data_IF_807159475783
#
_entry.id   IF_807159475783
#
_cell.length_a   1.000
_cell.length_b   1.000
_cell.length_c   1.000
_cell.angle_alpha   90.00
_cell.angle_beta   90.00
_cell.angle_gamma   90.00
#
_symmetry.space_group_name_H-M   'P 1'
#
loop_
_entity.id
_entity.type
_entity.pdbx_description
1 polymer ?
#
# COMPACT_ATOMS: atom_id res chain seq x y z
N UNK A 1 18.73 13.99 -44.58
CA UNK A 1 17.29 13.65 -43.86
C UNK A 1 17.37 15.13 -42.88
N UNK A 2 15.65 15.21 -42.09
CA UNK A 2 15.76 16.40 -41.14
C UNK A 2 15.43 16.34 -40.41
N UNK A 3 15.78 17.26 -39.26
CA UNK A 3 15.67 16.92 -37.54
C UNK A 3 14.39 17.13 -37.60
N UNK A 4 13.27 16.15 -36.69
CA UNK A 4 11.65 16.32 -36.90
C UNK A 4 11.23 17.16 -35.89
N UNK A 5 12.04 18.07 -35.01
CA UNK A 5 11.66 19.46 -33.97
C UNK A 5 11.85 20.54 -34.99
N UNK A 6 13.36 20.55 -35.20
CA UNK A 6 13.42 21.95 -35.82
C UNK A 6 13.29 22.10 -37.50
N UNK A 7 13.50 20.93 -38.34
CA UNK A 7 13.63 20.66 -39.78
C UNK A 7 14.59 20.91 -40.04
N UNK A 8 15.89 21.07 -39.67
CA UNK A 8 17.02 21.56 -40.37
C UNK A 8 17.66 20.31 -40.71
N UNK A 9 18.68 20.43 -41.88
CA UNK A 9 19.38 19.34 -42.72
C UNK A 9 20.49 18.62 -41.46
N UNK A 10 20.64 17.10 -41.19
CA UNK A 10 21.19 16.39 -40.22
C UNK A 10 22.28 15.99 -41.36
N UNK A 11 22.97 16.20 -40.09
CA UNK A 11 24.68 15.76 -40.72
C UNK A 11 24.59 14.33 -41.01
N UNK A 12 25.80 14.04 -41.96
CA UNK A 12 25.48 12.07 -42.33
C UNK A 12 25.30 11.17 -41.17
N UNK A 13 26.17 12.06 -40.25
CA UNK A 13 26.80 10.60 -39.24
C UNK A 13 25.72 10.60 -38.44
N UNK A 14 24.97 12.26 -37.53
CA UNK A 14 23.63 12.14 -36.98
C UNK A 14 22.90 11.41 -37.54
N UNK A 15 22.60 11.56 -38.99
CA UNK A 15 21.25 10.88 -39.26
C UNK A 15 20.99 9.19 -39.44
N UNK A 16 22.01 8.46 -39.03
CA UNK A 16 21.69 6.91 -38.94
C UNK A 16 20.98 6.63 -37.13
N UNK A 17 21.42 7.42 -36.68
CA UNK A 17 21.07 7.32 -34.89
C UNK A 17 20.00 8.56 -34.37
N UNK A 18 19.72 9.36 -34.63
CA UNK A 18 19.12 10.79 -34.51
C UNK A 18 18.08 10.93 -34.83
N UNK A 19 16.55 10.64 -35.32
CA UNK A 19 15.79 12.12 -35.38
C UNK A 19 16.15 13.56 -35.37
N UNK A 20 16.53 13.75 -34.62
CA UNK A 20 17.21 14.97 -34.14
C UNK A 20 18.43 15.89 -33.71
N UNK A 21 18.45 16.80 -34.06
CA UNK A 21 19.87 17.56 -34.30
C UNK A 21 20.33 17.35 -32.50
N UNK A 22 21.90 18.22 -32.13
CA UNK A 22 22.31 18.47 -31.48
C UNK A 22 21.82 20.06 -30.20
N UNK A 23 21.16 20.30 -30.98
CA UNK A 23 20.21 21.82 -30.40
C UNK A 23 19.46 21.51 -28.90
N UNK A 24 19.98 22.23 -28.02
CA UNK A 24 19.33 21.61 -26.98
C UNK A 24 17.62 22.01 -26.54
N UNK A 25 17.23 22.36 -27.38
CA UNK A 25 15.33 22.29 -27.41
C UNK A 25 15.07 20.84 -28.38
N UNK A 26 15.90 20.50 -29.33
CA UNK A 26 15.58 19.50 -29.94
C UNK A 26 16.04 18.13 -29.05
N UNK A 27 17.33 17.98 -28.42
CA UNK A 27 17.50 17.43 -27.55
C UNK A 27 16.15 17.35 -26.37
N UNK A 28 16.10 18.17 -25.59
CA UNK A 28 14.21 18.25 -24.67
C UNK A 28 13.58 17.45 -25.72
N UNK A 29 13.48 18.48 -26.88
CA UNK A 29 11.72 17.13 -27.55
C UNK A 29 12.26 15.95 -27.19
N UNK A 30 13.05 15.97 -28.14
CA UNK A 30 13.77 13.88 -28.14
C UNK A 30 13.61 13.10 -26.90
N UNK A 31 13.63 13.68 -25.48
CA UNK A 31 13.74 13.11 -24.19
C UNK A 31 12.18 13.38 -23.57
N UNK A 32 11.16 14.65 -24.16
CA UNK A 32 9.99 14.31 -23.78
C UNK A 32 9.40 13.11 -24.60
N UNK A 33 9.46 12.63 -25.57
CA UNK A 33 9.25 11.91 -26.86
C UNK A 33 9.44 10.09 -26.84
N UNK A 34 10.40 10.19 -26.25
CA UNK A 34 11.00 9.23 -25.21
C UNK A 34 10.98 8.67 -24.39
N UNK A 35 10.23 9.48 -23.49
CA UNK A 35 9.54 9.37 -22.06
C UNK A 35 7.99 9.08 -22.15
N UNK A 36 7.13 9.80 -23.60
CA UNK A 36 5.86 9.61 -23.78
C UNK A 36 5.82 8.24 -24.15
N UNK A 37 6.39 7.63 -24.69
CA UNK A 37 6.59 6.38 -25.43
C UNK A 37 6.87 5.15 -25.02
N UNK A 38 8.10 5.60 -23.62
CA UNK A 38 7.85 4.62 -22.70
C UNK A 38 6.99 4.61 -21.85
N UNK A 39 6.28 5.81 -21.15
CA UNK A 39 5.26 6.06 -20.69
C UNK A 39 3.87 5.46 -21.17
N UNK A 40 3.30 5.43 -22.59
CA UNK A 40 2.46 5.16 -23.43
C UNK A 40 2.66 3.04 -23.39
N UNK A 41 4.33 3.15 -23.84
CA UNK A 41 4.30 1.17 -23.63
C UNK A 41 3.84 0.20 -22.20
N UNK A 42 4.39 1.32 -21.04
CA UNK A 42 4.03 0.81 -19.79
C UNK A 42 2.79 0.67 -19.49
N UNK A 43 1.59 1.62 -19.60
CA UNK A 43 0.52 2.22 -19.58
C UNK A 43 -0.49 0.84 -20.37
N UNK A 44 0.54 0.52 -21.95
CA UNK A 44 -0.56 -0.75 -22.47
C UNK A 44 0.48 -1.64 -21.75
N UNK A 45 0.91 -2.25 -21.47
CA UNK A 45 1.62 -3.50 -20.21
C UNK A 45 1.01 -3.57 -19.07
N UNK A 46 1.02 -2.28 -18.59
CA UNK A 46 -0.22 -2.50 -17.28
C UNK A 46 -1.15 -2.83 -17.37
N UNK A 47 -2.04 -2.33 -18.31
CA UNK A 47 -3.47 -2.57 -18.94
C UNK A 47 -3.67 -3.60 -19.04
N UNK A 48 -2.83 -4.34 -20.08
CA UNK A 48 -3.01 -5.97 -20.31
C UNK A 48 -2.45 -7.22 -18.95
N UNK A 49 -1.96 -6.44 -18.39
CA UNK A 49 -1.67 -7.13 -16.87
C UNK A 49 -2.74 -7.35 -16.28
N UNK A 50 -3.29 -6.29 -16.05
CA UNK A 50 -4.85 -6.04 -15.44
C UNK A 50 -5.48 -6.92 -16.07
N UNK A 51 -6.22 -6.87 -17.50
CA UNK A 51 -6.96 -7.54 -17.80
C UNK A 51 -6.89 -9.28 -17.88
N UNK A 52 -5.78 -9.63 -17.88
CA UNK A 52 -5.48 -11.04 -17.58
C UNK A 52 -5.47 -11.14 -16.13
N UNK A 53 -5.39 -10.48 -15.33
CA UNK A 53 -5.44 -10.55 -14.10
C UNK A 53 -7.01 -10.79 -13.67
N UNK A 54 -7.73 -9.84 -14.07
CA UNK A 54 -9.30 -10.04 -13.98
C UNK A 54 -10.01 -11.49 -13.86
N UNK A 55 -9.38 -11.40 -15.57
CA UNK A 55 -9.92 -12.51 -16.08
C UNK A 55 -9.55 -13.82 -15.29
N UNK A 56 -8.56 -14.17 -14.78
CA UNK A 56 -8.12 -15.15 -13.76
C UNK A 56 -8.22 -14.94 -12.79
N UNK A 57 -9.14 -14.00 -12.17
CA UNK A 57 -9.00 -14.15 -10.82
C UNK A 57 -10.64 -13.88 -10.13
N UNK A 58 -11.11 -14.03 -11.13
CA UNK A 58 -12.62 -13.72 -11.58
C UNK A 58 -13.56 -15.34 -10.33
N UNK A 59 -12.80 -16.44 -11.00
CA UNK A 59 -13.03 -17.49 -10.18
C UNK A 59 -13.15 -17.90 -8.91
N UNK A 60 -11.75 -17.43 -8.38
CA UNK A 60 -11.48 -17.36 -7.02
C UNK A 60 -12.31 -15.94 -6.13
N UNK A 61 -12.33 -15.09 -7.05
CA UNK A 61 -13.19 -14.09 -6.46
C UNK A 61 -14.69 -14.47 -6.11
N UNK A 62 -15.47 -15.25 -6.97
CA UNK A 62 -16.19 -15.61 -6.20
C UNK A 62 -16.91 -16.39 -5.70
N UNK A 63 -15.60 -17.57 -5.49
CA UNK A 63 -15.65 -18.91 -4.45
C UNK A 63 -15.28 -18.50 -3.21
N UNK A 64 -14.56 -17.07 -2.76
CA UNK A 64 -14.45 -16.51 -1.48
C UNK A 64 -15.82 -15.58 -1.62
N UNK A 65 -15.79 -15.20 -2.26
CA UNK A 65 -17.54 -14.25 -1.76
C UNK A 65 -18.81 -15.23 -1.36
N UNK A 66 -18.76 -16.89 -2.37
CA UNK A 66 -19.88 -17.62 -2.10
C UNK A 66 -19.10 -18.07 -0.04
N UNK A 67 -18.06 -18.27 0.02
CA UNK A 67 -17.38 -18.99 1.09
C UNK A 67 -17.82 -17.83 2.55
N UNK A 68 -17.92 -16.92 2.09
CA UNK A 68 -18.05 -15.71 2.84
C UNK A 68 -19.17 -15.36 2.78
N UNK A 69 -20.84 -16.28 2.17
CA UNK A 69 -22.05 -15.78 2.66
C UNK A 69 -22.66 -15.49 1.45
N UNK A 70 -21.98 -14.23 0.81
CA UNK A 70 -22.10 -13.88 -0.17
C UNK A 70 -21.94 -14.27 -1.60
N UNK A 71 -22.84 -15.04 -2.42
CA UNK A 71 -22.49 -15.90 -4.03
C UNK A 71 -22.63 -14.24 -4.76
N UNK A 72 -23.33 -13.11 -4.62
CA UNK A 72 -23.61 -11.90 -5.46
C UNK A 72 -22.20 -10.93 -5.13
N UNK A 73 -21.82 -10.89 -6.41
CA UNK A 73 -20.38 -10.13 -6.63
C UNK A 73 -21.29 -8.46 -7.17
N UNK A 74 -22.27 -8.25 -6.61
CA UNK A 74 -23.12 -6.97 -6.85
C UNK A 74 -23.07 -6.35 -5.36
N UNK A 75 -23.42 -7.68 -4.66
CA UNK A 75 -23.82 -7.19 -3.16
C UNK A 75 -21.95 -6.74 -1.94
N UNK A 76 -21.35 -7.71 -2.44
CA UNK A 76 -20.36 -7.75 -1.98
C UNK A 76 -19.09 -7.00 -2.43
N UNK A 77 -17.86 -5.93 -1.77
CA UNK A 77 -17.08 -5.16 -2.60
C UNK A 77 -16.26 -5.80 -2.66
N UNK A 78 -15.33 -5.96 -3.99
CA UNK A 78 -14.06 -6.66 -4.57
C UNK A 78 -12.56 -5.99 -5.18
N UNK A 79 -12.26 -6.62 -5.61
CA UNK A 79 -11.09 -5.98 -5.76
C UNK A 79 -9.41 -6.81 -6.15
N UNK A 80 -8.58 -6.30 -6.50
CA UNK A 80 -7.44 -6.65 -6.57
C UNK A 80 -6.08 -6.37 -5.78
N UNK A 81 -5.21 -6.69 -5.22
CA UNK A 81 -4.14 -6.06 -4.97
C UNK A 81 -3.06 -6.97 -5.15
N UNK A 82 -1.69 -6.30 -5.46
CA UNK A 82 -0.37 -7.27 -5.99
C UNK A 82 0.50 -7.83 -4.20
N UNK A 83 0.23 -9.13 -4.36
CA UNK A 83 1.11 -10.12 -3.36
C UNK A 83 2.47 -10.09 -3.75
N UNK A 84 2.96 -9.54 -2.40
CA UNK A 84 4.37 -9.73 -2.13
C UNK A 84 5.31 -10.83 -1.63
N UNK A 85 4.33 -12.07 -1.23
CA UNK A 85 4.59 -12.91 -1.04
C UNK A 85 5.35 -13.01 0.18
N UNK A 86 5.62 -12.36 1.39
CA UNK A 86 6.67 -12.22 2.34
C UNK A 86 6.21 -13.37 3.74
N UNK A 87 6.96 -14.25 4.41
CA UNK A 87 7.17 -14.89 5.42
C UNK A 87 6.51 -13.75 6.51
N UNK A 88 5.85 -14.62 7.74
CA UNK A 88 5.83 -13.86 8.93
C UNK A 88 6.52 -14.57 9.47
N UNK A 89 7.50 -13.69 10.51
CA UNK A 89 8.64 -13.81 11.47
C UNK A 89 8.85 -13.75 12.73
N UNK A 90 9.53 -14.05 13.59
CA UNK A 90 9.21 -13.44 14.82
C UNK A 90 10.18 -12.29 15.18
N UNK A 91 9.83 -11.04 15.54
CA UNK A 91 10.76 -10.05 14.95
C UNK A 91 11.93 -9.78 15.92
N UNK A 92 12.98 -10.09 15.03
CA UNK A 92 14.61 -9.70 15.34
C UNK A 92 14.32 -8.59 16.54
N UNK A 93 15.13 -9.71 17.57
CA UNK A 93 15.29 -8.31 18.89
C UNK A 93 15.78 -7.26 18.62
N UNK A 94 17.02 -7.49 18.11
CA UNK A 94 18.33 -6.62 17.47
C UNK A 94 16.71 -4.99 16.76
N UNK A 95 15.84 -5.33 16.37
CA UNK A 95 15.23 -4.52 15.49
C UNK A 95 14.38 -4.14 16.43
N UNK A 96 13.66 -4.84 17.57
CA UNK A 96 12.80 -3.95 18.55
C UNK A 96 13.57 -3.13 19.72
N UNK A 97 14.91 -3.72 19.73
CA UNK A 97 15.85 -2.84 20.90
C UNK A 97 15.91 -1.92 20.02
N UNK A 98 16.65 -1.45 18.56
CA UNK A 98 16.68 -0.75 17.95
C UNK A 98 15.41 0.12 17.74
N UNK A 99 14.25 0.33 17.29
CA UNK A 99 12.82 0.37 17.63
C UNK A 99 12.13 1.06 19.02
N UNK A 100 12.54 0.50 20.18
CA UNK A 100 12.60 0.89 21.59
C UNK A 100 13.53 1.97 21.68
N UNK A 101 14.92 1.97 21.32
CA UNK A 101 15.61 3.17 21.76
C UNK A 101 15.08 4.27 20.48
N UNK A 102 14.60 4.53 19.17
CA UNK A 102 14.23 5.40 18.66
C UNK A 102 12.96 6.10 18.99
N UNK A 103 12.20 4.92 20.04
CA UNK A 103 10.89 5.68 20.88
C UNK A 103 11.62 6.32 21.87
N UNK A 104 12.37 5.99 22.22
CA UNK A 104 12.65 6.65 23.68
C UNK A 104 13.49 8.23 23.55
N UNK A 105 14.02 8.23 22.57
CA UNK A 105 14.57 9.21 22.09
C UNK A 105 13.26 10.53 21.33
N UNK A 106 12.39 9.96 20.48
CA UNK A 106 11.92 10.77 19.82
C UNK A 106 10.65 11.31 21.70
N UNK A 107 10.29 10.53 22.33
CA UNK A 107 10.05 10.74 23.20
C UNK A 107 10.21 12.04 23.95
N UNK A 108 11.64 11.95 24.74
CA UNK A 108 12.41 12.43 25.20
C UNK A 108 12.73 13.73 24.56
N UNK A 109 12.65 14.03 23.31
CA UNK A 109 12.71 15.13 22.73
C UNK A 109 11.10 15.53 22.66
N UNK A 110 10.36 15.19 23.19
CA UNK A 110 8.96 15.74 23.12
C UNK A 110 9.24 16.26 24.69
N UNK A 111 9.24 15.64 25.64
CA UNK A 111 8.96 15.89 27.06
C UNK A 111 10.20 17.09 27.14
N UNK A 112 11.40 17.13 26.63
CA UNK A 112 12.44 18.44 27.12
C UNK A 112 11.59 19.33 26.97
N UNK A 113 11.04 19.66 25.88
CA UNK A 113 10.32 21.03 25.50
C UNK A 113 9.57 21.57 26.26
N UNK A 114 8.61 20.41 26.99
CA UNK A 114 7.66 21.01 28.42
C UNK A 114 8.26 21.31 29.61
N UNK A 115 10.10 20.45 30.14
CA UNK A 115 10.34 21.31 30.80
C UNK A 115 11.30 22.64 30.61
N UNK A 116 11.03 22.89 29.77
CA UNK A 116 11.61 24.02 29.13
C UNK A 116 10.60 25.01 29.30
N UNK A 117 9.45 25.10 28.75
CA UNK A 117 8.37 26.16 29.19
C UNK A 117 7.76 25.76 30.23
N UNK A 118 7.64 24.84 30.85
CA UNK A 118 6.65 24.91 32.42
C UNK A 118 5.42 24.56 31.96
N UNK A 119 4.74 23.92 30.83
CA UNK A 119 3.55 23.67 30.12
C UNK A 119 4.16 22.48 29.03
N UNK A 120 2.95 21.43 29.55
CA UNK A 120 3.05 20.51 28.52
C UNK A 120 2.40 21.05 26.69
N UNK A 121 2.65 20.19 26.04
CA UNK A 121 2.27 20.62 24.66
C UNK A 121 1.10 21.32 24.52
N UNK A 122 0.48 22.43 23.96
CA UNK A 122 -0.56 22.46 23.86
C UNK A 122 -1.49 22.20 22.16
N UNK A 123 -2.75 21.87 22.95
CA UNK A 123 -3.22 21.41 21.07
C UNK A 123 -3.23 22.75 20.22
N UNK A 124 -2.34 23.13 18.99
CA UNK A 124 -2.40 23.60 18.32
C UNK A 124 -3.09 24.32 17.83
N UNK A 125 -3.79 25.52 18.24
CA UNK A 125 -4.65 26.55 17.64
C UNK A 125 -4.66 26.65 15.94
N UNK A 126 -5.48 26.40 15.25
CA UNK A 126 -5.86 26.55 14.02
C UNK A 126 -4.42 25.89 12.61
N UNK A 127 -4.00 24.54 13.18
CA UNK A 127 -3.12 24.22 12.82
C UNK A 127 -3.94 23.17 11.42
N UNK A 128 -3.31 23.29 10.06
CA UNK A 128 -4.31 22.38 9.32
C UNK A 128 -4.04 21.25 9.05
N UNK A 129 -2.89 20.57 9.60
CA UNK A 129 -1.99 19.29 9.25
C UNK A 129 -2.48 18.68 10.71
N UNK A 130 -3.35 19.14 11.75
CA UNK A 130 -3.59 18.70 13.43
C UNK A 130 -5.49 18.08 12.51
N UNK A 131 -5.96 19.05 12.16
CA UNK A 131 -7.24 19.05 12.01
C UNK A 131 -7.46 17.72 10.65
N UNK A 132 -6.50 17.58 9.96
CA UNK A 132 -6.46 16.23 8.78
C UNK A 132 -5.83 15.19 9.64
N UNK A 133 -5.15 15.39 10.72
CA UNK A 133 -4.84 14.04 11.38
C UNK A 133 -6.01 13.79 12.16
N UNK A 134 -6.76 14.01 13.08
CA UNK A 134 -8.03 14.26 13.60
C UNK A 134 -8.83 13.33 12.60
N UNK A 135 -9.21 13.96 11.74
CA UNK A 135 -10.04 13.54 10.51
C UNK A 135 -9.70 11.95 10.20
N UNK A 136 -8.25 11.45 10.10
CA UNK A 136 -7.89 10.76 9.18
C UNK A 136 -7.67 9.33 10.66
N UNK A 137 -8.37 9.89 11.75
CA UNK A 137 -7.92 8.49 12.75
C UNK A 137 -9.38 7.85 13.18
N UNK A 138 -10.29 8.40 12.45
CA UNK A 138 -11.62 8.16 12.40
C UNK A 138 -11.23 6.59 11.41
N UNK A 139 -11.82 5.50 11.58
CA UNK A 139 -11.65 3.89 11.58
C UNK A 139 -12.20 3.97 10.06
N UNK A 140 -11.18 3.42 8.83
CA UNK A 140 -11.70 3.14 7.90
C UNK A 140 -12.69 1.81 8.09
N UNK A 141 -13.46 1.48 7.23
CA UNK A 141 -14.70 0.40 7.11
C UNK A 141 -13.42 -0.64 6.92
N UNK A 142 -13.82 -1.77 8.14
CA UNK A 142 -13.06 -3.19 8.18
C UNK A 142 -12.51 -3.95 6.74
N UNK A 143 -13.87 -3.56 5.85
CA UNK A 143 -13.98 -4.18 4.60
C UNK A 143 -12.42 -3.93 3.67
N UNK A 144 -11.95 -2.35 4.29
CA UNK A 144 -10.85 -1.84 3.38
C UNK A 144 -9.71 -2.49 3.56
N UNK A 145 -9.62 -3.27 4.89
CA UNK A 145 -8.17 -3.60 5.16
C UNK A 145 -8.00 -5.18 4.26
N UNK A 146 -9.00 -5.86 3.57
CA UNK A 146 -8.54 -6.65 2.49
C UNK A 146 -7.98 -6.77 1.84
N UNK A 147 -7.64 -5.11 1.37
CA UNK A 147 -6.86 -4.79 0.63
C UNK A 147 -5.44 -4.87 1.02
N UNK A 148 -5.49 -4.89 2.26
CA UNK A 148 -3.66 -4.59 2.63
C UNK A 148 -3.36 -6.07 3.33
N UNK A 149 -4.28 -6.58 3.73
CA UNK A 149 -4.11 -7.94 4.31
C UNK A 149 -3.94 -9.04 3.01
N UNK A 150 -4.61 -8.97 1.61
CA UNK A 150 -3.99 -9.95 0.90
C UNK A 150 -2.94 -9.23 -0.30
N UNK A 151 -2.72 -8.00 -0.19
CA UNK A 151 -1.41 -7.41 -0.42
C UNK A 151 0.02 -7.85 0.24
N UNK A 152 0.03 -8.31 1.68
CA UNK A 152 0.71 -8.07 2.39
C UNK A 152 1.70 -7.46 2.47
N UNK A 153 0.98 -5.89 2.37
CA UNK A 153 1.67 -4.50 2.93
C UNK A 153 2.91 -3.97 1.84
N UNK A 154 2.85 -3.95 0.37
CA UNK A 154 3.62 -3.80 -0.30
C UNK A 154 4.25 -2.08 -0.08
N UNK A 155 3.50 -1.44 0.70
CA UNK A 155 3.68 -0.02 0.88
C UNK A 155 4.35 0.12 2.51
N UNK A 156 3.61 -0.89 3.51
CA UNK A 156 4.60 -0.72 4.53
C UNK A 156 5.85 -1.54 4.88
N UNK A 157 6.37 -2.35 3.55
CA UNK A 157 7.91 -2.10 3.78
C UNK A 157 9.24 -1.07 4.07
N UNK A 158 8.38 -0.25 3.23
CA UNK A 158 8.84 1.41 3.52
C UNK A 158 9.27 1.45 5.18
N UNK A 159 8.22 1.32 5.94
CA UNK A 159 8.23 1.58 7.71
C UNK A 159 9.07 0.80 8.31
N UNK A 160 9.79 0.02 7.79
CA UNK A 160 10.90 -1.36 8.30
C UNK A 160 11.98 -1.03 8.66
N UNK A 161 12.35 0.18 7.94
CA UNK A 161 14.21 0.71 7.73
C UNK A 161 13.64 2.11 8.41
N UNK A 162 12.48 2.77 9.25
CA UNK A 162 12.34 4.14 9.14
C UNK A 162 11.64 4.24 10.11
N UNK A 163 11.15 3.36 11.17
CA UNK A 163 10.75 3.00 12.30
C UNK A 163 9.73 3.34 12.58
N UNK A 164 8.55 3.08 11.63
CA UNK A 164 7.10 3.31 11.62
C UNK A 164 6.94 4.61 11.49
N UNK A 165 7.82 5.65 10.64
CA UNK A 165 8.05 6.98 10.40
C UNK A 165 7.11 7.61 11.53
N UNK A 166 7.88 6.73 12.32
CA UNK A 166 7.41 7.81 13.91
C UNK A 166 8.56 8.39 14.42
N UNK A 167 8.19 9.73 14.29
CA UNK A 167 8.79 11.42 14.54
C UNK A 167 8.47 12.02 15.96
N UNK A 168 9.04 12.87 16.51
CA UNK A 168 8.66 13.89 18.05
C UNK A 168 7.37 14.54 17.98
N UNK A 169 6.38 14.93 16.29
CA UNK A 169 5.20 15.25 16.29
C UNK A 169 4.02 14.29 16.53
N UNK A 170 4.49 13.41 16.43
CA UNK A 170 3.23 12.55 16.54
C UNK A 170 3.20 11.91 18.28
N UNK A 171 4.76 11.87 18.51
CA UNK A 171 4.29 11.67 20.47
C UNK A 171 3.96 13.39 21.09
N UNK A 172 4.08 14.42 20.21
CA UNK A 172 3.43 15.39 20.46
C UNK A 172 1.99 15.49 20.97
N UNK A 173 1.61 14.87 19.59
CA UNK A 173 0.06 14.79 19.49
C UNK A 173 -0.75 14.10 20.52
N UNK A 174 0.01 12.86 20.66
CA UNK A 174 -0.07 11.57 21.81
C UNK A 174 -0.27 12.66 23.38
N UNK A 175 0.62 13.51 23.84
CA UNK A 175 0.10 13.97 24.77
C UNK A 175 -0.41 15.36 24.79
N UNK A 176 -1.00 15.46 23.36
CA UNK A 176 -1.97 16.43 23.66
C UNK A 176 -3.42 16.00 23.61
N UNK A 177 -3.30 14.61 23.30
CA UNK A 177 -4.84 13.86 23.69
C UNK A 177 -4.83 13.22 25.38
N UNK A 178 -3.55 13.44 25.37
CA UNK A 178 -3.31 12.72 26.83
C UNK A 178 -2.39 13.03 27.66
N UNK A 179 -2.94 14.46 28.02
CA UNK A 179 -1.67 15.66 28.86
C UNK A 179 -0.39 15.07 29.63
N UNK A 180 -1.65 14.43 30.90
CA UNK A 180 -1.47 13.72 32.29
C UNK A 180 -0.56 12.10 32.00
N UNK A 181 -0.60 11.67 30.46
CA UNK A 181 0.11 10.84 30.10
C UNK A 181 2.39 11.01 30.64
N UNK A 182 2.36 9.91 31.16
CA UNK A 182 4.14 9.86 31.70
C UNK A 182 4.80 9.53 30.41
N UNK A 183 5.82 9.88 30.33
CA UNK A 183 7.00 9.26 29.21
C UNK A 183 7.17 7.57 29.07
N UNK A 184 6.73 7.13 30.19
CA UNK A 184 7.02 6.04 30.30
C UNK A 184 5.71 5.27 29.73
N UNK A 185 4.42 5.42 30.24
CA UNK A 185 2.98 5.04 29.64
C UNK A 185 3.12 5.24 28.14
N UNK A 186 3.39 6.38 27.60
CA UNK A 186 3.66 6.70 26.01
C UNK A 186 5.01 5.41 25.45
N UNK A 187 5.61 4.97 26.25
CA UNK A 187 6.33 4.08 25.62
C UNK A 187 5.62 2.79 25.66
N UNK A 188 5.07 2.45 26.86
CA UNK A 188 4.40 0.93 26.71
C UNK A 188 3.38 0.87 25.92
N UNK A 189 2.33 1.67 26.11
CA UNK A 189 1.47 1.99 24.66
C UNK A 189 2.18 1.61 23.30
N UNK A 190 2.99 2.16 22.95
CA UNK A 190 3.76 1.97 21.94
C UNK A 190 4.10 0.58 21.79
N UNK A 191 4.58 -0.19 22.72
CA UNK A 191 5.34 -1.39 22.72
C UNK A 191 4.74 -2.21 22.63
N UNK A 192 3.38 -2.10 23.76
CA UNK A 192 2.45 -3.07 23.71
C UNK A 192 1.83 -3.85 22.37
N UNK A 193 1.88 -2.81 21.38
CA UNK A 193 1.08 -3.06 20.02
C UNK A 193 2.12 -3.96 19.38
N UNK A 194 3.70 -3.95 19.82
CA UNK A 194 4.13 -4.88 18.77
C UNK A 194 3.70 -6.31 18.88
N UNK A 195 3.21 -6.86 17.59
CA UNK A 195 2.86 -8.17 17.86
C UNK A 195 4.08 -9.11 17.72
N UNK A 196 3.73 -10.70 18.02
CA UNK A 196 5.02 -11.63 18.18
C UNK A 196 5.87 -12.02 17.10
N UNK A 197 5.24 -11.51 15.87
CA UNK A 197 5.30 -12.14 14.86
C UNK A 197 4.93 -10.99 13.94
N UNK A 198 5.92 -10.52 12.92
CA UNK A 198 5.61 -9.21 11.75
C UNK A 198 6.04 -9.93 10.49
N UNK A 199 5.60 -9.30 9.36
CA UNK A 199 6.02 -9.41 7.80
C UNK A 199 7.87 -8.80 7.47
N UNK A 200 8.01 -10.22 7.10
CA UNK A 200 9.38 -9.93 7.45
C UNK A 200 10.57 -9.10 6.45
N UNK A 201 10.96 -8.05 6.90
CA UNK A 201 11.42 -6.61 6.12
C UNK A 201 10.84 -5.64 6.43
N UNK A 202 9.51 -5.93 6.92
CA UNK A 202 8.42 -5.14 7.04
C UNK A 202 8.47 -4.10 8.16
N UNK A 203 7.44 -2.69 8.63
CA UNK A 203 7.38 -2.04 9.55
C UNK A 203 7.10 -3.37 10.79
N UNK A 204 7.69 -2.66 12.16
CA UNK A 204 7.67 -3.54 12.97
C UNK A 204 6.31 -3.72 13.84
N UNK A 205 4.56 -2.67 13.17
CA UNK A 205 3.66 -2.91 13.34
C UNK A 205 2.82 -3.89 12.42
N UNK A 206 4.03 -4.45 11.47
CA UNK A 206 3.33 -4.67 10.68
C UNK A 206 2.76 -6.37 10.93
N UNK A 207 1.69 -6.81 11.82
CA UNK A 207 0.83 -8.16 11.90
C UNK A 207 1.13 -8.89 10.52
N UNK A 208 0.15 -10.40 10.68
CA UNK A 208 -0.70 -11.12 10.02
C UNK A 208 -1.83 -10.24 8.84
N UNK A 209 -2.72 -9.82 9.83
CA UNK A 209 -3.88 -9.39 9.09
C UNK A 209 -4.08 -7.37 9.14
N UNK A 210 -2.47 -7.27 8.88
CA UNK A 210 -2.28 -5.54 8.83
C UNK A 210 -1.47 -5.06 10.04
N UNK A 211 -1.45 -3.21 10.40
CA UNK A 211 -1.25 -2.78 11.05
C UNK A 211 -1.60 -2.78 12.33
N UNK A 212 -1.00 -3.51 13.35
CA UNK A 212 -0.90 -3.63 14.76
C UNK A 212 -1.51 -2.43 15.48
N UNK A 213 -1.13 -1.36 15.12
CA UNK A 213 -1.05 -0.39 15.77
C UNK A 213 -2.44 0.86 15.56
N UNK A 214 -2.97 1.11 16.35
CA UNK A 214 -4.17 1.66 16.32
C UNK A 214 -3.84 3.45 15.54
N UNK A 215 -5.21 3.49 14.91
CA UNK A 215 -4.82 4.94 13.85
C UNK A 215 -4.15 5.98 14.53
N UNK A 216 -4.58 6.39 16.25
CA UNK A 216 -4.05 7.65 16.80
C UNK A 216 -2.93 7.40 17.02
N UNK A 217 -2.36 6.25 17.06
CA UNK A 217 -0.77 6.31 17.49
C UNK A 217 0.08 6.28 16.12
N UNK A 218 -0.47 5.94 14.96
CA UNK A 218 0.25 5.54 13.41
C UNK A 218 1.10 7.24 13.51
N UNK A 219 1.86 6.95 12.42
CA UNK A 219 2.34 8.02 11.73
C UNK A 219 1.22 8.57 10.39
N UNK A 220 1.43 9.83 10.46
CA UNK A 220 0.31 10.63 9.21
C UNK A 220 0.18 10.16 8.13
N UNK A 221 1.64 9.58 7.47
CA UNK A 221 2.07 8.98 6.40
C UNK A 221 0.87 7.68 6.02
N UNK A 222 0.96 6.95 7.58
CA UNK A 222 0.01 5.62 7.19
C UNK A 222 -1.15 5.84 7.57
N UNK A 223 -2.09 6.89 7.88
CA UNK A 223 -3.40 7.12 8.22
C UNK A 223 -3.74 7.71 6.45
N UNK A 224 -2.81 8.36 6.10
CA UNK A 224 -3.50 9.48 4.90
C UNK A 224 -2.94 8.47 3.57
N UNK A 225 -1.75 7.74 3.29
CA UNK A 225 -1.70 7.26 2.04
C UNK A 225 -2.50 5.75 1.53
N UNK A 226 -3.22 6.13 0.07
CA UNK A 226 -3.96 5.07 -0.23
C UNK A 226 -3.31 4.63 -1.59
N UNK A 227 -3.27 3.29 -1.88
CA UNK A 227 -2.81 2.62 -2.92
C UNK A 227 -3.76 2.83 -3.76
N UNK A 228 -3.44 2.55 -5.11
CA UNK A 228 -4.32 2.61 -5.94
C UNK A 228 -5.39 1.66 -5.93
N UNK A 229 -4.77 0.24 -5.57
CA UNK A 229 -5.73 -0.71 -5.41
C UNK A 229 -6.75 -0.68 -3.97
N UNK A 230 -6.45 -0.01 -2.84
CA UNK A 230 -7.02 0.52 -2.15
C UNK A 230 -8.16 1.55 -2.29
N UNK A 231 -8.13 2.09 -3.07
CA UNK A 231 -8.83 3.26 -3.52
C UNK A 231 -10.07 2.83 -4.70
N UNK A 232 -9.40 1.59 -5.38
CA UNK A 232 -10.76 0.85 -5.93
C UNK A 232 -11.79 0.25 -5.33
N UNK A 233 -11.32 -0.37 -4.10
CA UNK A 233 -11.97 -1.12 -3.35
C UNK A 233 -12.82 -0.05 -2.51
N UNK A 234 -12.09 1.32 -2.00
CA UNK A 234 -13.56 1.77 -1.10
C UNK A 234 -14.03 2.48 -2.22
N UNK A 235 -13.95 3.07 -4.18
CA UNK A 235 -14.82 3.13 -5.30
C UNK A 235 -16.20 2.30 -4.66
N UNK A 236 -15.22 1.22 -5.19
CA UNK A 236 -16.58 -0.12 -4.99
C UNK A 236 -17.27 -0.24 -3.49
N UNK A 237 -16.80 -0.37 -2.37
CA UNK A 237 -17.60 -0.05 -1.28
C UNK A 237 -18.59 0.68 -0.65
N UNK A 238 -17.80 2.50 -1.37
CA UNK A 238 -19.19 3.52 -1.73
C UNK A 238 -19.91 3.15 -1.94
N UNK A 239 -20.19 2.44 -3.66
CA UNK A 239 -21.30 1.96 -4.25
C UNK A 239 -22.28 0.57 -3.34
N UNK A 240 -21.29 0.13 -2.47
CA UNK A 240 -21.94 -1.03 -1.17
C UNK A 240 -21.38 -1.22 -0.23
N UNK A 241 -22.35 -0.02 0.41
CA UNK A 241 -21.83 0.43 1.93
C UNK A 241 -22.42 -0.82 2.66
N UNK A 242 -21.79 -0.76 4.06
CA UNK A 242 -22.31 -1.92 4.45
C UNK A 242 -21.86 -3.41 4.11
N UNK A 243 -21.04 -3.68 3.38
CA UNK A 243 -20.54 -5.04 2.52
C UNK A 243 -19.43 -5.39 2.79
N UNK A 244 -19.30 -6.34 3.08
CA UNK A 244 -17.99 -7.11 3.51
C UNK A 244 -16.97 -6.76 1.80
N UNK A 245 -15.77 -7.26 2.23
CA UNK A 245 -14.51 -7.31 0.78
C UNK A 245 -14.03 -8.83 0.81
N UNK A 246 -14.14 -9.24 -0.46
CA UNK A 246 -13.11 -9.98 -1.11
C UNK A 246 -12.36 -9.20 -1.91
N UNK A 247 -10.70 -9.59 -1.72
CA UNK A 247 -9.84 -9.08 -2.29
C UNK A 247 -8.79 -10.26 -2.92
N UNK A 248 -8.66 -10.64 -4.31
CA UNK A 248 -7.49 -11.44 -4.25
C UNK A 248 -6.18 -10.20 -4.73
N UNK A 249 -5.37 -10.76 -3.88
CA UNK A 249 -3.78 -10.31 -4.08
C UNK A 249 -2.94 -11.67 -4.76
N UNK A 250 -2.17 -10.80 -5.76
CA UNK A 250 -1.47 -11.35 -6.79
C UNK A 250 -0.56 -11.38 -6.97
N UNK A 251 0.80 -11.81 -7.08
CA UNK A 251 1.94 -11.53 -7.59
C UNK A 251 1.98 -10.86 -8.93
N UNK A 252 3.25 -9.66 -8.70
CA UNK A 252 3.53 -9.08 -10.60
C UNK A 252 4.09 -9.94 -11.65
N UNK A 253 4.62 -11.49 -11.18
CA UNK A 253 4.95 -11.87 -12.58
C UNK A 253 3.90 -13.30 -12.60
N UNK A 254 2.59 -13.23 -11.79
CA UNK A 254 1.95 -14.11 -12.46
C UNK A 254 1.91 -14.76 -13.82
N UNK A 255 1.62 -13.46 -14.93
CA UNK A 255 1.69 -13.90 -16.46
C UNK A 255 2.57 -14.12 -16.88
N UNK A 256 3.94 -14.60 -16.13
CA UNK A 256 5.17 -14.98 -16.93
C UNK A 256 5.44 -16.81 -16.85
N UNK A 257 3.90 -17.64 -15.55
CA UNK A 257 4.10 -18.75 -15.46
C UNK A 257 2.58 -19.03 -15.85
N UNK A 258 2.91 -20.27 -16.92
CA UNK A 258 1.66 -20.94 -17.53
C UNK A 258 1.25 -21.55 -16.73
N UNK A 259 0.97 -22.20 -15.56
CA UNK A 259 1.08 -22.99 -14.77
C UNK A 259 -0.26 -22.90 -13.63
N UNK A 260 -1.44 -23.83 -13.27
CA UNK A 260 -2.22 -23.48 -12.17
C UNK A 260 -1.88 -23.52 -11.07
N UNK A 261 -1.89 -23.56 -10.24
CA UNK A 261 -1.76 -23.01 -8.82
C UNK A 261 -0.07 -22.92 -8.25
N UNK A 262 0.74 -22.15 -8.91
CA UNK A 262 1.80 -21.54 -8.24
C UNK A 262 1.52 -20.69 -7.66
N UNK A 263 2.69 -20.24 -6.52
CA UNK A 263 2.29 -19.11 -5.42
C UNK A 263 2.00 -17.91 -5.37
N UNK A 264 0.93 -17.67 -6.28
CA UNK A 264 0.80 -15.82 -6.89
C UNK A 264 -0.02 -15.47 -6.26
N UNK A 265 -1.18 -16.57 -5.26
CA UNK A 265 -2.18 -16.01 -5.14
C UNK A 265 -2.11 -15.83 -3.44
N UNK A 266 -2.95 -14.71 -3.00
CA UNK A 266 -3.52 -14.93 -1.60
C UNK A 266 -4.74 -14.03 -1.44
N UNK A 267 -6.11 -15.02 -1.47
CA UNK A 267 -7.16 -14.62 -1.27
C UNK A 267 -7.70 -14.36 0.03
N UNK A 268 -8.13 -13.00 0.21
CA UNK A 268 -9.21 -12.67 1.53
C UNK A 268 -10.27 -12.12 1.69
N UNK A 269 -11.32 -12.60 2.81
CA UNK A 269 -12.35 -11.62 2.74
C UNK A 269 -12.37 -11.32 4.01
N UNK A 270 -13.20 -10.40 4.09
CA UNK A 270 -13.57 -9.62 5.82
C UNK A 270 -14.95 -9.04 5.63
N UNK A 271 -15.69 -9.63 6.29
CA UNK A 271 -17.20 -8.95 6.85
C UNK A 271 -17.11 -7.77 7.16
N UNK A 272 -18.44 -6.98 7.11
CA UNK A 272 -18.79 -6.13 7.98
C UNK A 272 -18.50 -5.77 8.79
N UNK A 273 -18.86 -6.82 9.84
CA UNK A 273 -18.72 -7.17 11.24
C UNK A 273 -16.68 -7.27 11.54
N UNK A 274 -16.26 -7.16 10.26
CA UNK A 274 -14.43 -6.96 10.76
C UNK A 274 -14.03 -8.50 10.76
N UNK A 275 -15.00 -9.44 10.55
CA UNK A 275 -13.92 -11.07 10.66
C UNK A 275 -13.64 -11.05 9.32
N UNK A 276 -12.25 -12.02 9.59
CA UNK A 276 -11.25 -12.07 8.09
C UNK A 276 -10.72 -13.16 7.91
N UNK A 277 -10.93 -13.87 6.76
CA UNK A 277 -11.06 -15.13 6.52
C UNK A 277 -9.74 -15.30 5.24
N UNK A 278 -8.67 -16.03 5.59
CA UNK A 278 -7.88 -16.30 4.50
C UNK A 278 -8.03 -17.48 3.86
N UNK A 279 -8.61 -17.55 2.13
CA UNK A 279 -8.80 -19.02 1.19
C UNK A 279 -7.89 -19.46 1.07
N UNK A 280 -7.13 -19.92 1.75
CA UNK A 280 -5.59 -20.62 1.78
C UNK A 280 -5.46 -21.76 0.46
N UNK A 281 -6.52 -22.41 0.14
CA UNK A 281 -7.21 -23.52 -0.42
C UNK A 281 -7.69 -23.39 -2.07
N UNK A 282 -7.58 -22.24 -2.13
CA UNK A 282 -7.98 -21.47 -3.16
C UNK A 282 -6.54 -21.25 -4.24
N UNK A 283 -6.88 -21.82 -5.56
CA UNK A 283 -6.21 -21.62 -6.23
C UNK A 283 -6.18 -20.77 -7.36
N UNK A 284 -4.91 -20.17 -8.22
CA UNK A 284 -5.17 -19.64 -9.31
C UNK A 284 -5.22 -20.56 -10.46
N UNK A 285 -5.89 -20.19 -11.55
CA UNK A 285 -6.16 -21.18 -12.74
C UNK A 285 -4.58 -20.81 -13.37
N UNK A 286 -4.73 -21.62 -14.61
CA UNK A 286 -3.53 -21.56 -15.53
C UNK A 286 -4.24 -20.23 -16.42
N UNK A 287 -2.44 -19.94 -17.30
CA UNK A 287 -3.25 -19.04 -17.94
C UNK A 287 -4.12 -19.63 -19.28
N UNK A 288 -5.48 -18.81 -19.56
CA UNK A 288 -6.10 -18.77 -20.51
C UNK A 288 -4.88 -19.11 -21.66
N UNK A 289 -5.57 -20.45 -22.43
CA UNK A 289 -5.12 -20.63 -23.82
C UNK A 289 -5.48 -19.39 -24.65
N UNK A 290 -4.38 -19.19 -25.47
CA UNK A 290 -4.88 -17.55 -26.46
C UNK A 290 -5.55 -17.95 -27.36
N UNK A 291 -5.99 -19.00 -27.39
CA UNK A 291 -7.22 -19.66 -28.59
C UNK A 291 -8.74 -20.04 -28.14
N UNK A 292 -8.98 -18.50 -26.65
CA UNK A 292 -10.32 -18.23 -26.33
C UNK A 292 -10.88 -17.06 -27.30
N UNK A 293 -10.58 -17.10 -28.34
CA UNK A 293 -11.62 -15.63 -29.09
C UNK A 293 -11.85 -16.69 -30.38
N UNK A 294 -13.08 -17.54 -29.97
CA UNK A 294 -13.97 -17.69 -31.00
C UNK A 294 -14.95 -18.69 -30.00
N UNK A 295 -16.03 -18.62 -30.52
CA UNK A 295 -17.21 -19.23 -29.64
C UNK A 295 -17.75 -19.74 -28.85
N UNK A 296 -18.71 -19.01 -27.96
CA UNK A 296 -19.94 -19.61 -27.88
C UNK A 296 -20.93 -18.41 -27.34
#
# INVERSE_FOLDING_TARGET
MQCKSCRRPLLPEAANDSAYCDRPECQTRRKVEASAKLAQSKQEQNAAWFALTEKRTEGVIRAAAEESGQPDLDMISYGLAPYVDLPLVPQPEVRRRDFAAHLRAIIAESFSATEQSGEPPAEPEDDPGYKRRRGQEEPDPMALNAACIACQGDCCLQGGTRHAFLKKPHIDYVRWCAPEAEAEEILEIYLSHLPDQSISGSCLYHGEFGCTLPRGLRANICNSFQCRFRLKLLEDYIMKPGSGAVVAGISRDHVDDPNAGAPYLRVVSVTDEGDVTIHSHLKLPALPSPEGRDGS
#
